data_IF_862610276387
#
_entry.id   IF_862610276387
#
_cell.length_a   1.000
_cell.length_b   1.000
_cell.length_c   1.000
_cell.angle_alpha   90.00
_cell.angle_beta   90.00
_cell.angle_gamma   90.00
#
_symmetry.space_group_name_H-M   'P 1'
#
loop_
_entity.id
_entity.type
_entity.pdbx_description
1 polymer ?
#
# COMPACT_ATOMS: atom_id res chain seq x y z
N UNK A 1 -22.15 14.58 -8.22
CA UNK A 1 -22.15 13.63 -7.88
C UNK A 1 -21.26 13.77 -5.96
N UNK A 2 -19.98 14.16 -6.70
CA UNK A 2 -19.55 14.60 -5.55
C UNK A 2 -19.15 15.66 -4.19
N UNK A 3 -20.34 16.75 -4.91
CA UNK A 3 -20.25 17.53 -4.12
C UNK A 3 -21.57 17.72 -2.93
N UNK A 4 -22.16 16.43 -3.19
CA UNK A 4 -23.04 15.77 -1.91
C UNK A 4 -22.67 14.81 -1.24
N UNK A 5 -21.48 14.17 -1.27
CA UNK A 5 -20.54 13.27 -0.35
C UNK A 5 -21.74 12.01 -0.23
N UNK A 6 -22.19 11.67 -1.08
CA UNK A 6 -23.30 10.36 -0.50
C UNK A 6 -22.70 9.37 -0.38
N UNK A 7 -23.36 8.62 0.92
CA UNK A 7 -22.99 7.15 1.40
C UNK A 7 -22.59 6.34 0.60
N UNK A 8 -23.59 5.94 -0.13
CA UNK A 8 -23.46 4.92 -1.71
C UNK A 8 -22.61 5.06 -2.26
N UNK A 9 -22.20 6.15 -2.46
CA UNK A 9 -20.70 6.83 -3.85
C UNK A 9 -19.82 6.37 -2.91
N UNK A 10 -19.64 6.14 -2.05
CA UNK A 10 -18.25 5.57 -1.25
C UNK A 10 -18.25 4.05 -1.53
N UNK A 11 -16.69 3.89 -1.79
CA UNK A 11 -16.28 2.44 -2.22
C UNK A 11 -16.41 1.68 -1.43
N UNK A 12 -16.64 0.42 -1.51
CA UNK A 12 -17.18 -0.66 -0.16
C UNK A 12 -15.93 -2.07 -0.44
N UNK A 13 -15.77 -2.37 0.83
CA UNK A 13 -14.93 -3.50 0.93
C UNK A 13 -15.71 -4.21 1.54
N UNK A 14 -16.13 -5.27 1.46
CA UNK A 14 -16.76 -6.68 2.23
C UNK A 14 -15.84 -7.35 2.80
N UNK A 15 -16.03 -7.36 4.50
CA UNK A 15 -15.22 -7.73 5.38
C UNK A 15 -15.76 -9.43 5.39
N UNK A 16 -15.04 -10.74 5.60
CA UNK A 16 -16.14 -11.54 5.54
C UNK A 16 -15.49 -12.31 6.80
N UNK A 17 -15.99 -12.09 7.95
CA UNK A 17 -15.62 -12.80 9.59
C UNK A 17 -15.81 -14.63 9.40
N UNK A 18 -15.30 -15.35 9.74
CA UNK A 18 -14.88 -16.58 9.36
C UNK A 18 -14.92 -17.35 10.48
N UNK A 19 -15.16 -18.81 10.38
CA UNK A 19 -14.02 -20.04 11.69
C UNK A 19 -12.76 -19.67 11.10
N UNK A 20 -11.62 -20.40 11.74
CA UNK A 20 -10.22 -20.58 11.57
C UNK A 20 -9.89 -21.74 9.72
N UNK A 21 -11.16 -23.14 10.13
CA UNK A 21 -10.80 -23.61 9.74
C UNK A 21 -11.65 -23.34 7.96
N UNK A 22 -11.79 -21.91 7.84
CA UNK A 22 -12.46 -21.18 6.78
C UNK A 22 -11.82 -20.24 5.99
N UNK A 23 -10.46 -19.73 6.97
CA UNK A 23 -9.75 -18.36 6.93
C UNK A 23 -8.75 -18.38 5.35
N UNK A 24 -8.46 -19.51 4.92
CA UNK A 24 -8.21 -19.41 3.59
C UNK A 24 -8.90 -19.62 2.20
N UNK A 25 -9.56 -20.51 2.63
CA UNK A 25 -10.58 -20.57 1.12
C UNK A 25 -12.27 -19.98 1.33
N UNK A 26 -12.70 -19.89 2.84
CA UNK A 26 -14.42 -19.05 2.82
C UNK A 26 -14.48 -20.58 3.29
N UNK A 27 -16.35 -19.90 3.18
CA UNK A 27 -17.16 -21.25 3.38
C UNK A 27 -18.65 -20.87 2.88
N UNK A 28 -19.43 -21.68 3.00
CA UNK A 28 -20.86 -21.52 1.84
C UNK A 28 -21.13 -19.78 2.47
N UNK A 29 -21.53 -19.26 3.35
CA UNK A 29 -21.47 -17.93 3.53
C UNK A 29 -20.95 -16.69 2.39
N UNK A 30 -19.50 -16.99 2.84
CA UNK A 30 -18.90 -16.64 1.82
C UNK A 30 -19.30 -16.39 0.45
N UNK A 31 -19.68 -17.58 0.13
CA UNK A 31 -20.14 -17.90 -1.66
C UNK A 31 -21.65 -17.36 -1.74
N UNK A 32 -22.06 -17.00 -0.60
CA UNK A 32 -23.57 -16.30 -0.51
C UNK A 32 -23.08 -14.93 -0.91
N UNK A 33 -22.40 -13.88 0.03
CA UNK A 33 -21.91 -12.96 -0.16
C UNK A 33 -21.61 -12.90 -1.44
N UNK A 34 -20.47 -13.60 -2.26
CA UNK A 34 -19.83 -13.23 -3.33
C UNK A 34 -21.07 -13.15 -4.33
N UNK A 35 -21.87 -14.03 -4.83
CA UNK A 35 -23.10 -13.57 -5.44
C UNK A 35 -24.04 -12.50 -5.14
N UNK A 36 -23.79 -12.10 -3.58
CA UNK A 36 -25.16 -11.05 -3.78
C UNK A 36 -24.36 -9.80 -4.18
N UNK A 37 -23.45 -9.63 -4.00
CA UNK A 37 -22.40 -8.96 -4.45
C UNK A 37 -22.08 -8.56 -5.62
N UNK A 38 -22.22 -9.55 -6.45
CA UNK A 38 -21.27 -9.86 -8.05
C UNK A 38 -21.19 -8.38 -8.99
N UNK A 39 -22.43 -7.67 -8.73
CA UNK A 39 -23.00 -6.86 -9.75
C UNK A 39 -22.26 -5.36 -8.92
N UNK A 40 -21.73 -5.71 -7.86
CA UNK A 40 -21.33 -4.22 -6.96
C UNK A 40 -20.07 -4.36 -7.50
N UNK A 41 -18.93 -3.40 -7.91
CA UNK A 41 -17.61 -2.88 -7.96
C UNK A 41 -16.95 -2.55 -6.72
N UNK A 42 -17.09 -4.04 -5.63
CA UNK A 42 -17.11 -4.44 -4.49
C UNK A 42 -15.79 -5.38 -3.94
N UNK A 43 -14.65 -5.29 -3.47
CA UNK A 43 -14.30 -6.53 -2.98
C UNK A 43 -14.50 -7.06 -1.78
N UNK A 44 -14.13 -8.64 -2.03
CA UNK A 44 -14.16 -9.16 -0.31
C UNK A 44 -12.99 -9.79 -0.02
N UNK A 45 -12.81 -9.52 1.36
CA UNK A 45 -11.61 -9.97 2.18
C UNK A 45 -12.28 -11.12 2.98
N UNK A 46 -11.89 -12.63 3.23
CA UNK A 46 -12.15 -13.45 4.16
C UNK A 46 -11.28 -13.41 5.52
N UNK A 47 -11.22 -12.76 6.60
CA UNK A 47 -10.60 -12.85 7.57
C UNK A 47 -11.14 -14.25 8.48
N UNK A 48 -10.74 -14.85 9.60
CA UNK A 48 -10.51 -15.09 10.76
C UNK A 48 -10.29 -14.40 12.26
N UNK A 49 -11.63 -13.00 12.71
CA UNK A 49 -11.06 -12.01 13.36
C UNK A 49 -10.58 -12.86 14.55
N UNK A 50 -11.49 -14.04 14.90
CA UNK A 50 -11.04 -14.75 15.94
C UNK A 50 -9.62 -15.11 16.57
N UNK A 51 -9.41 -15.85 15.11
CA UNK A 51 -7.92 -16.47 15.09
C UNK A 51 -6.51 -15.07 14.79
N UNK A 52 -7.06 -13.99 13.97
CA UNK A 52 -6.31 -12.84 14.00
C UNK A 52 -5.99 -12.16 15.44
N UNK A 53 -6.99 -11.97 16.80
CA UNK A 53 -6.43 -11.49 17.96
C UNK A 53 -5.53 -12.23 18.59
N UNK A 54 -5.57 -14.00 18.23
CA UNK A 54 -4.72 -14.76 19.10
C UNK A 54 -3.49 -13.94 18.82
N UNK A 55 -2.99 -14.14 16.77
CA UNK A 55 -2.09 -14.00 16.28
C UNK A 55 -1.35 -12.92 16.77
N UNK A 56 -2.57 -11.30 17.09
CA UNK A 56 -1.66 -10.11 17.69
C UNK A 56 -1.30 -10.18 18.95
N UNK A 57 -1.82 -11.24 19.76
CA UNK A 57 -1.07 -11.43 21.13
C UNK A 57 0.19 -12.00 20.68
N UNK A 58 0.83 -12.58 20.11
CA UNK A 58 2.08 -13.34 19.98
C UNK A 58 2.84 -12.01 19.97
N UNK A 59 3.86 -11.74 20.55
CA UNK A 59 5.27 -10.70 20.60
C UNK A 59 6.38 -11.14 19.46
N UNK A 60 6.26 -12.57 19.48
CA UNK A 60 7.62 -13.35 18.69
C UNK A 60 7.03 -13.69 17.35
N UNK A 61 7.92 -12.86 16.21
CA UNK A 61 7.58 -13.21 14.83
C UNK A 61 7.72 -14.33 13.78
N UNK A 62 8.72 -15.18 14.70
CA UNK A 62 8.98 -16.46 14.41
C UNK A 62 7.99 -17.78 14.89
N UNK A 63 6.85 -17.10 16.25
CA UNK A 63 5.89 -17.83 16.56
C UNK A 63 4.73 -17.59 15.63
N UNK A 64 4.61 -16.26 15.36
CA UNK A 64 3.22 -15.85 14.58
C UNK A 64 3.31 -16.28 12.97
N UNK A 65 4.62 -16.43 12.52
CA UNK A 65 4.66 -17.19 11.38
C UNK A 65 4.36 -18.64 11.24
N UNK A 66 4.73 -19.45 12.16
CA UNK A 66 4.83 -21.12 12.53
C UNK A 66 2.77 -20.95 12.81
N UNK A 67 2.59 -20.12 13.59
CA UNK A 67 0.88 -20.17 13.66
C UNK A 67 0.37 -20.07 12.57
N UNK A 68 0.98 -19.26 11.49
CA UNK A 68 0.12 -18.54 10.52
C UNK A 68 0.10 -19.88 9.33
N UNK A 69 1.43 -20.28 9.05
CA UNK A 69 1.81 -21.55 8.00
C UNK A 69 0.73 -23.16 8.94
N UNK A 70 0.93 -23.33 10.28
CA UNK A 70 -0.26 -24.26 10.49
C UNK A 70 -1.57 -24.13 10.15
N UNK A 71 -2.19 -22.84 10.00
CA UNK A 71 -3.61 -22.52 9.42
C UNK A 71 -3.62 -22.27 7.71
N UNK A 72 -2.47 -22.49 7.53
CA UNK A 72 -2.16 -22.30 6.13
C UNK A 72 -2.06 -21.19 5.26
N UNK A 73 -2.09 -19.71 5.87
CA UNK A 73 -2.04 -18.86 5.69
C UNK A 73 -0.25 -18.17 5.77
N UNK A 74 0.01 -17.04 4.49
CA UNK A 74 1.29 -16.57 4.42
C UNK A 74 1.53 -15.33 5.19
N UNK A 75 0.78 -14.86 5.62
CA UNK A 75 0.66 -13.71 6.41
C UNK A 75 -0.87 -13.11 7.01
N UNK A 76 -0.47 -12.76 8.08
CA UNK A 76 -1.85 -11.89 9.15
C UNK A 76 -2.63 -11.19 8.34
N UNK A 77 -4.04 -11.86 8.36
CA UNK A 77 -4.94 -11.09 7.79
C UNK A 77 -5.34 -9.55 7.85
N UNK A 78 -4.78 -9.33 9.48
CA UNK A 78 -4.97 -7.38 9.56
C UNK A 78 -3.55 -7.10 8.32
N UNK A 79 -2.68 -7.66 7.81
CA UNK A 79 -1.82 -7.23 6.87
C UNK A 79 -2.81 -6.96 5.66
N UNK A 80 -3.28 -7.98 4.91
CA UNK A 80 -4.42 -8.09 4.22
C UNK A 80 -5.31 -6.96 4.13
N UNK A 81 -5.54 -6.91 5.20
CA UNK A 81 -7.41 -6.07 5.04
C UNK A 81 -6.51 -4.09 5.20
N UNK A 82 -5.27 -3.88 5.38
CA UNK A 82 -4.76 -2.71 5.80
C UNK A 82 -3.93 -2.34 4.32
N UNK A 83 -3.98 -2.99 3.36
CA UNK A 83 -3.27 -3.10 1.73
C UNK A 83 -4.45 -3.09 1.07
N UNK A 84 -6.07 -3.20 1.17
CA UNK A 84 -7.03 -3.23 0.75
C UNK A 84 -7.66 -2.00 0.80
N UNK A 85 -7.93 -1.85 1.75
CA UNK A 85 -8.62 -0.27 2.69
C UNK A 85 -7.65 0.54 1.71
N UNK A 86 -6.12 0.29 1.95
CA UNK A 86 -5.34 1.63 1.27
C UNK A 86 -5.52 1.39 -0.30
N UNK A 87 -6.00 0.72 -0.70
CA UNK A 87 -5.97 0.61 -2.26
C UNK A 87 -7.87 0.85 -2.73
N UNK A 88 -8.46 0.36 -2.04
CA UNK A 88 -9.81 1.09 -1.82
C UNK A 88 -10.22 2.54 -1.69
N UNK A 89 -9.27 3.18 -1.29
CA UNK A 89 -9.08 4.95 -1.10
C UNK A 89 -8.28 5.47 -2.28
N UNK A 90 -8.07 4.45 -3.48
CA UNK A 90 -6.65 4.95 -3.94
C UNK A 90 -5.63 5.56 -3.74
N UNK A 91 -5.01 5.04 -2.71
CA UNK A 91 -3.67 5.38 -2.22
C UNK A 91 -2.57 4.52 -2.53
N UNK A 92 -1.52 4.83 -2.75
CA UNK A 92 0.32 4.28 -3.24
C UNK A 92 1.02 5.24 -2.36
N UNK A 93 2.13 4.56 -2.17
CA UNK A 93 2.75 4.38 -1.12
C UNK A 93 4.48 4.51 -2.46
N UNK A 94 5.22 5.85 -1.78
CA UNK A 94 6.64 6.30 -2.16
C UNK A 94 7.30 6.44 -0.83
N UNK A 95 8.89 6.28 -1.08
CA UNK A 95 9.45 6.17 0.03
C UNK A 95 10.65 7.83 -0.25
N UNK A 96 10.74 7.81 0.67
CA UNK A 96 12.48 8.49 1.01
C UNK A 96 13.32 7.80 1.58
N UNK A 97 14.62 7.64 0.95
CA UNK A 97 15.46 6.61 1.38
C UNK A 97 16.66 7.27 2.00
N UNK A 98 17.39 7.53 3.32
CA UNK A 98 18.50 8.33 3.67
C UNK A 98 18.82 8.09 4.77
N UNK A 99 20.63 8.18 4.96
CA UNK A 99 21.71 7.29 6.07
C UNK A 99 20.79 7.64 7.45
N UNK A 100 19.53 8.87 7.49
CA UNK A 100 19.11 8.88 9.00
C UNK A 100 17.68 8.01 9.17
N UNK A 101 17.14 8.06 7.85
CA UNK A 101 15.91 7.47 7.63
C UNK A 101 15.45 6.85 6.70
N UNK A 102 14.40 6.16 6.89
CA UNK A 102 13.70 5.86 5.37
C UNK A 102 11.79 5.32 6.11
N UNK A 103 11.90 6.28 4.78
CA UNK A 103 10.05 6.67 5.63
C UNK A 103 8.91 6.56 3.78
N UNK A 104 8.42 5.78 4.48
CA UNK A 104 7.12 5.30 3.59
C UNK A 104 6.16 6.35 3.27
N UNK A 105 5.85 7.53 2.65
CA UNK A 105 4.73 7.93 2.58
C UNK A 105 3.60 7.97 1.63
N UNK A 106 2.31 8.09 2.10
CA UNK A 106 0.91 8.13 1.50
C UNK A 106 0.59 8.90 0.55
N UNK A 107 0.25 8.74 -0.97
CA UNK A 107 -0.03 9.66 -1.47
C UNK A 107 -1.28 8.91 -2.54
N UNK A 108 -2.50 10.21 -3.41
CA UNK A 108 -3.26 9.43 -4.02
C UNK A 108 -2.76 8.56 -5.27
N UNK A 109 -3.22 7.89 -5.78
CA UNK A 109 -2.86 7.25 -7.51
C UNK A 109 -3.21 8.35 -8.59
N UNK A 110 -2.20 8.57 -8.99
CA UNK A 110 -1.74 9.49 -10.32
C UNK A 110 -1.51 11.06 -9.83
N UNK A 111 -0.81 11.29 -8.18
CA UNK A 111 -0.13 12.04 -7.76
C UNK A 111 1.41 12.74 -8.60
N UNK A 112 1.48 13.47 -8.70
CA UNK A 112 2.21 14.52 -9.22
C UNK A 112 3.46 14.59 -8.38
N UNK A 113 4.94 14.75 -9.20
CA UNK A 113 6.12 14.62 -8.31
C UNK A 113 6.22 15.78 -7.47
N UNK A 114 5.40 17.21 -7.86
CA UNK A 114 5.38 17.99 -6.90
C UNK A 114 4.34 18.20 -5.68
N UNK A 115 3.05 17.26 -6.10
CA UNK A 115 2.23 16.92 -4.99
C UNK A 115 2.37 16.20 -4.31
N UNK A 116 3.45 15.27 -4.50
CA UNK A 116 3.86 13.90 -3.79
C UNK A 116 5.16 14.77 -2.90
N UNK A 117 5.68 15.64 -3.31
CA UNK A 117 6.42 16.36 -2.10
C UNK A 117 6.10 17.29 -1.18
N UNK A 118 4.42 17.82 -1.69
CA UNK A 118 4.49 18.79 -0.84
C UNK A 118 3.64 17.74 0.37
N UNK A 119 3.53 16.23 0.20
CA UNK A 119 3.20 15.60 1.45
C UNK A 119 4.14 15.80 2.54
N UNK A 120 5.35 15.74 2.45
CA UNK A 120 6.48 15.96 3.02
C UNK A 120 6.48 17.70 3.48
N UNK A 121 6.52 18.71 2.73
CA UNK A 121 6.11 20.02 3.48
C UNK A 121 5.65 20.97 1.76
N UNK A 122 4.68 21.74 2.34
CA UNK A 122 3.89 22.42 1.44
C UNK A 122 4.79 23.46 0.41
N UNK A 123 6.19 23.73 1.05
CA UNK A 123 6.76 24.51 0.68
C UNK A 123 7.76 23.88 -0.62
N UNK A 124 7.79 22.32 -0.06
CA UNK A 124 9.30 21.37 -1.36
C UNK A 124 7.52 21.75 -2.89
N UNK A 125 6.43 21.80 -2.55
CA UNK A 125 5.60 21.75 -3.86
C UNK A 125 5.42 22.89 -4.78
N UNK A 126 5.78 23.78 -3.82
CA UNK A 126 5.57 25.74 -4.38
C UNK A 126 7.41 25.27 -5.15
N UNK A 127 8.34 24.96 -4.43
CA UNK A 127 9.43 25.40 -4.74
C UNK A 127 10.42 24.08 -5.35
N UNK A 128 9.38 23.48 -5.94
CA UNK A 128 10.25 22.41 -7.04
C UNK A 128 10.27 22.25 -8.02
N UNK A 129 11.72 21.89 -7.72
CA UNK A 129 12.68 22.15 -9.43
C UNK A 129 12.90 20.73 -10.11
N UNK A 130 12.68 19.46 -9.81
CA UNK A 130 12.96 18.26 -10.10
C UNK A 130 12.87 17.04 -8.91
N UNK A 131 12.60 15.88 -9.24
CA UNK A 131 12.81 14.61 -8.58
C UNK A 131 13.92 13.84 -8.88
N UNK A 132 15.07 12.97 -8.30
CA UNK A 132 15.13 11.77 -8.45
C UNK A 132 14.48 10.87 -8.37
N UNK A 133 14.57 9.77 -9.26
CA UNK A 133 13.72 8.62 -8.99
C UNK A 133 14.20 7.60 -9.19
N UNK A 134 14.39 6.54 -8.24
CA UNK A 134 14.47 5.14 -8.45
C UNK A 134 13.39 4.58 -8.07
N UNK A 135 13.01 2.94 -9.31
CA UNK A 135 12.20 2.09 -9.06
C UNK A 135 12.48 1.16 -7.73
N UNK A 136 11.78 0.68 -7.03
CA UNK A 136 12.27 -0.30 -5.78
C UNK A 136 12.91 -1.01 -6.29
N UNK A 137 12.38 -2.21 -7.62
CA UNK A 137 12.93 -3.53 -7.71
C UNK A 137 14.02 -3.10 -8.38
N UNK A 138 14.10 -1.94 -9.29
CA UNK A 138 15.90 -1.66 -9.72
C UNK A 138 16.67 -1.54 -8.40
N UNK A 139 16.08 -0.92 -7.48
CA UNK A 139 17.11 -0.16 -6.00
C UNK A 139 17.68 -1.90 -5.53
N UNK A 140 16.38 -2.88 -5.06
CA UNK A 140 16.27 -3.97 -5.00
C UNK A 140 17.36 -4.86 -5.68
N UNK A 141 17.48 -5.11 -6.82
CA UNK A 141 18.50 -5.22 -7.93
C UNK A 141 19.71 -5.05 -7.93
N UNK A 142 20.21 -3.99 -7.83
CA UNK A 142 21.29 -3.37 -7.96
C UNK A 142 21.76 -3.41 -6.63
N UNK A 143 21.33 -3.21 -5.24
CA UNK A 143 21.56 -2.86 -3.99
C UNK A 143 21.79 -1.96 -3.58
N UNK A 144 22.12 -0.94 -3.97
CA UNK A 144 22.56 0.59 -3.79
C UNK A 144 22.36 1.33 -4.70
N UNK A 145 22.06 2.89 -3.88
CA UNK A 145 21.57 4.44 -5.38
C UNK A 145 22.37 4.42 -5.92
N UNK A 146 24.31 4.02 -5.41
CA UNK A 146 24.96 4.48 -6.63
C UNK A 146 25.57 3.19 -7.77
N UNK A 147 25.20 2.42 -7.40
CA UNK A 147 25.11 1.19 -8.41
C UNK A 147 23.68 1.22 -9.85
N UNK A 148 23.12 2.21 -9.13
CA UNK A 148 21.61 2.17 -9.80
C UNK A 148 21.97 3.62 -10.76
N UNK A 149 22.75 4.22 -10.23
CA UNK A 149 22.84 5.50 -10.77
C UNK A 149 24.30 5.17 -11.96
N UNK A 150 25.26 4.05 -11.75
CA UNK A 150 26.53 3.51 -12.16
C UNK A 150 25.71 2.93 -13.62
N UNK A 151 24.93 1.86 -13.66
CA UNK A 151 23.39 1.37 -14.26
C UNK A 151 23.06 2.58 -15.06
N UNK A 152 22.94 3.82 -15.07
CA UNK A 152 22.09 4.86 -15.70
C UNK A 152 20.64 4.41 -15.33
N UNK A 153 20.39 4.22 -14.23
CA UNK A 153 18.64 3.79 -14.29
C UNK A 153 18.28 5.06 -13.24
N UNK A 154 19.07 6.03 -12.51
CA UNK A 154 18.33 6.82 -11.83
C UNK A 154 17.68 7.78 -12.78
N UNK A 155 16.18 8.02 -12.63
CA UNK A 155 15.61 9.05 -13.26
C UNK A 155 15.63 10.53 -12.55
N UNK A 156 15.24 11.36 -13.66
CA UNK A 156 15.57 13.01 -13.22
C UNK A 156 14.59 13.14 -13.80
N UNK A 157 13.48 13.68 -13.01
CA UNK A 157 11.77 13.95 -13.31
C UNK A 157 11.18 15.43 -13.44
N UNK A 158 10.24 15.82 -13.89
CA UNK A 158 9.78 16.88 -14.24
C UNK A 158 8.47 16.93 -13.38
N UNK A 159 7.73 18.24 -13.68
CA UNK A 159 6.77 18.66 -12.85
C UNK A 159 5.30 17.50 -13.10
N UNK A 160 5.38 17.48 -14.60
CA UNK A 160 4.46 16.09 -14.84
C UNK A 160 4.52 14.65 -14.85
N UNK A 161 5.89 14.88 -13.81
CA UNK A 161 5.85 12.89 -13.70
C UNK A 161 4.96 12.86 -12.59
N UNK A 162 4.51 11.56 -12.91
CA UNK A 162 3.18 11.00 -12.12
C UNK A 162 4.37 10.05 -10.96
N UNK A 163 4.12 9.77 -10.15
CA UNK A 163 4.43 8.99 -8.70
C UNK A 163 4.15 7.74 -8.68
N UNK A 164 4.59 6.67 -9.22
CA UNK A 164 4.39 5.35 -9.05
C UNK A 164 4.86 4.83 -7.68
N UNK A 165 4.10 3.54 -7.51
CA UNK A 165 3.44 2.96 -6.43
C UNK A 165 5.25 2.18 -6.29
N UNK A 166 5.97 2.51 -4.46
CA UNK A 166 7.46 1.91 -4.69
C UNK A 166 7.95 3.05 -5.27
N UNK A 167 8.50 3.84 -5.45
CA UNK A 167 9.24 5.12 -6.10
C UNK A 167 10.15 5.47 -4.65
N UNK A 168 11.39 4.94 -5.25
CA UNK A 168 12.48 5.91 -4.18
C UNK A 168 12.78 7.30 -5.20
N UNK A 169 12.55 8.58 -4.13
CA UNK A 169 12.07 9.78 -4.80
C UNK A 169 13.39 10.70 -3.44
N UNK A 170 14.13 11.40 -4.63
CA UNK A 170 14.62 12.58 -3.67
C UNK A 170 14.07 13.98 -4.54
N UNK A 171 13.83 14.40 -3.87
CA UNK A 171 13.30 15.84 -4.09
C UNK A 171 14.30 17.32 -4.11
N UNK A 172 14.41 17.72 -5.28
CA UNK A 172 15.29 19.02 -5.33
C UNK A 172 14.23 20.24 -5.20
N UNK A 173 14.58 20.98 -4.65
CA UNK A 173 13.54 22.27 -4.61
C UNK A 173 14.35 23.57 -4.46
N UNK A 174 13.66 24.75 -4.55
CA UNK A 174 14.43 26.06 -4.02
C UNK A 174 13.72 26.20 -2.90
N UNK A 175 14.55 27.16 -1.65
CA UNK A 175 14.13 27.81 -0.77
C UNK A 175 14.25 29.44 -0.95
#
# INVERSE_FOLDING_TARGET
VDEFQMITSKPVLYVCNVDEASAKDGNAYVERVREAIKNEDAEIIILAVATESDIAELEDHEEQQIFLEDIGLEEPGAARLIRAAYKLLNLQTYFTVGVKEVRAWTVFVGATAPQAAGVIHTDFEKGFIRAEVMQYDTFVEFGSEAKVKEAGKLGVEGKEYVVKDGDIMHFRFNV
#
